data_IF_924823251057
#
_entry.id   IF_924823251057
#
_cell.length_a   1.000
_cell.length_b   1.000
_cell.length_c   1.000
_cell.angle_alpha   90.00
_cell.angle_beta   90.00
_cell.angle_gamma   90.00
#
_symmetry.space_group_name_H-M   'P 1'
#
loop_
_entity.id
_entity.type
_entity.pdbx_description
1 polymer ?
#
# COMPACT_ATOMS: atom_id res chain seq x y z
N UNK A 1 4.65 12.25 -14.70
CA UNK A 1 5.13 11.69 -14.02
C UNK A 1 3.81 12.35 -12.91
N UNK A 2 3.65 10.80 -12.02
CA UNK A 2 2.67 11.24 -11.21
C UNK A 2 3.69 10.62 -9.62
N UNK A 3 3.46 11.22 -8.40
CA UNK A 3 3.96 10.28 -7.69
C UNK A 3 2.40 10.66 -6.21
N UNK A 4 2.30 9.11 -5.95
CA UNK A 4 0.89 9.43 -5.02
C UNK A 4 2.22 8.70 -3.54
N UNK A 5 1.92 9.87 -2.77
CA UNK A 5 1.57 9.26 -1.09
C UNK A 5 0.87 9.42 -0.15
N UNK A 6 0.60 8.31 0.69
CA UNK A 6 -0.83 8.49 1.32
C UNK A 6 -0.05 7.64 2.90
N UNK A 7 -0.44 8.18 4.01
CA UNK A 7 -0.37 7.27 4.95
C UNK A 7 -1.91 6.73 5.22
N UNK A 8 -2.06 5.60 6.05
CA UNK A 8 -3.21 5.46 6.62
C UNK A 8 -2.77 4.91 8.37
N UNK A 9 -3.51 5.82 9.16
CA UNK A 9 -3.85 5.67 10.75
C UNK A 9 -4.91 4.87 11.27
N UNK A 10 -4.24 3.78 11.70
CA UNK A 10 -5.70 3.48 12.78
C UNK A 10 -5.66 3.39 14.52
N UNK A 11 -6.23 4.12 15.02
CA UNK A 11 -6.51 3.94 16.28
C UNK A 11 -6.56 2.63 16.69
N UNK A 12 -6.57 2.45 18.06
CA UNK A 12 -6.44 1.64 19.07
C UNK A 12 -7.95 1.06 18.99
N UNK A 13 -8.17 -0.49 18.96
CA UNK A 13 -9.50 -0.64 18.91
C UNK A 13 -9.91 -1.84 19.98
N UNK A 14 -11.15 -1.80 20.69
CA UNK A 14 -11.44 -3.56 21.18
C UNK A 14 -11.61 -4.08 19.97
N UNK A 15 -11.66 -5.00 19.88
CA UNK A 15 -11.63 -6.02 19.04
C UNK A 15 -12.79 -7.21 19.58
N UNK A 16 -12.79 -7.67 20.60
CA UNK A 16 -13.45 -8.44 21.71
C UNK A 16 -14.28 -7.69 22.82
N UNK A 17 -15.23 -8.10 22.84
CA UNK A 17 -15.95 -7.76 24.19
C UNK A 17 -15.30 -8.41 25.49
N UNK A 18 -14.20 -9.16 25.21
CA UNK A 18 -13.13 -9.98 26.69
C UNK A 18 -12.32 -9.11 26.80
N UNK A 19 -11.90 -7.26 25.87
CA UNK A 19 -11.11 -6.74 26.34
C UNK A 19 -10.07 -7.00 25.29
N UNK A 20 -9.88 -8.34 24.60
CA UNK A 20 -8.59 -7.66 23.82
C UNK A 20 -8.02 -6.54 22.45
N UNK A 21 -7.07 -6.11 22.59
CA UNK A 21 -7.11 -4.84 21.79
C UNK A 21 -6.44 -4.61 20.40
N UNK A 22 -6.69 -4.41 19.45
CA UNK A 22 -5.95 -4.27 18.10
C UNK A 22 -4.86 -3.37 18.52
N UNK A 23 -3.55 -3.26 18.49
CA UNK A 23 -2.94 -1.91 18.47
C UNK A 23 -2.87 -0.94 17.28
N UNK A 24 -2.94 0.29 17.71
CA UNK A 24 -2.57 1.64 16.89
C UNK A 24 -1.33 1.22 15.89
N UNK A 25 -1.73 1.63 14.95
CA UNK A 25 -0.72 1.16 14.03
C UNK A 25 -0.58 2.59 12.74
N UNK A 26 0.16 3.01 11.93
CA UNK A 26 0.56 3.87 11.28
C UNK A 26 1.15 3.09 10.11
N UNK A 27 0.59 3.53 8.84
CA UNK A 27 1.57 2.62 7.23
C UNK A 27 1.49 3.91 6.10
N UNK A 28 2.49 3.75 5.86
CA UNK A 28 2.89 4.54 4.74
C UNK A 28 3.02 3.60 3.52
N UNK A 29 2.92 4.54 2.56
CA UNK A 29 2.72 3.86 0.94
C UNK A 29 3.34 4.90 -0.08
N UNK A 30 4.01 4.59 -1.09
CA UNK A 30 4.12 5.53 -1.97
C UNK A 30 4.37 4.79 -3.71
N UNK A 31 3.87 5.32 -4.32
CA UNK A 31 3.71 4.95 -5.98
C UNK A 31 4.25 5.92 -6.28
N UNK A 32 4.93 5.56 -7.64
CA UNK A 32 5.32 6.40 -8.64
C UNK A 32 5.27 6.08 -10.17
N UNK A 33 4.42 6.74 -10.88
CA UNK A 33 4.02 6.49 -12.12
C UNK A 33 4.21 7.48 -13.32
N UNK A 34 4.85 6.74 -14.23
CA UNK A 34 5.37 7.40 -14.84
C UNK A 34 4.86 6.76 -17.04
N UNK A 35 4.36 7.77 -17.44
CA UNK A 35 3.55 7.65 -18.95
C UNK A 35 4.54 8.02 -19.89
N UNK A 36 4.78 7.29 -20.67
CA UNK A 36 5.48 7.74 -21.99
C UNK A 36 4.52 8.10 -23.35
N UNK A 37 5.11 8.56 -24.40
CA UNK A 37 4.28 9.19 -25.13
C UNK A 37 3.76 8.06 -25.99
N UNK A 38 4.79 6.68 -25.71
CA UNK A 38 4.87 6.01 -26.65
C UNK A 38 3.90 5.00 -26.37
N UNK A 39 2.53 5.44 -25.51
CA UNK A 39 1.79 3.83 -25.20
C UNK A 39 2.53 3.63 -23.84
N UNK A 40 3.75 3.53 -23.61
CA UNK A 40 4.01 2.75 -22.33
C UNK A 40 3.75 3.65 -20.89
N UNK A 41 3.05 2.39 -19.98
CA UNK A 41 3.26 3.23 -18.50
C UNK A 41 3.98 2.35 -17.76
N UNK A 42 4.89 2.77 -17.00
CA UNK A 42 5.49 2.11 -15.60
C UNK A 42 4.99 3.21 -14.42
N UNK A 43 4.69 1.98 -13.54
CA UNK A 43 4.29 2.15 -12.87
C UNK A 43 5.15 0.92 -11.18
N UNK A 44 5.46 2.01 -10.30
CA UNK A 44 5.97 1.16 -8.99
C UNK A 44 5.41 1.43 -7.90
N UNK A 45 5.89 0.75 -6.76
CA UNK A 45 5.69 1.43 -6.18
C UNK A 45 6.26 0.29 -4.61
N UNK A 46 6.00 0.79 -3.27
CA UNK A 46 6.70 0.52 -2.06
C UNK A 46 5.36 0.38 -1.03
N UNK A 47 4.47 -0.67 -0.78
CA UNK A 47 3.59 -0.57 0.57
C UNK A 47 4.70 -0.79 1.39
N UNK A 48 4.13 -0.44 2.60
CA UNK A 48 4.50 -0.34 4.17
C UNK A 48 6.14 0.00 4.24
N UNK A 49 6.41 1.21 3.59
CA UNK A 49 7.84 1.79 3.80
C UNK A 49 8.31 1.24 4.98
N UNK A 50 8.05 1.36 6.02
CA UNK A 50 8.96 1.18 7.31
C UNK A 50 8.73 -0.42 7.75
N UNK A 51 8.28 -1.50 7.26
CA UNK A 51 8.04 -2.54 7.33
C UNK A 51 7.65 -2.64 8.74
N UNK A 52 6.75 -2.21 9.23
CA UNK A 52 5.41 -2.04 10.28
C UNK A 52 4.63 -3.29 10.27
N UNK A 53 4.95 -4.08 11.57
CA UNK A 53 3.78 -5.45 11.85
C UNK A 53 2.64 -4.52 12.10
N UNK A 54 1.40 -4.89 11.51
CA UNK A 54 0.58 -4.65 11.84
C UNK A 54 -0.85 -5.70 11.29
N UNK A 55 -2.09 -5.54 11.58
CA UNK A 55 -2.96 -6.22 11.55
C UNK A 55 -4.36 -5.35 11.34
N UNK A 56 -5.03 -5.36 10.72
CA UNK A 56 -6.57 -4.77 10.18
C UNK A 56 -7.39 -5.96 11.30
N UNK A 57 -7.29 -7.13 11.29
CA UNK A 57 -7.95 -8.13 11.98
C UNK A 57 -7.68 -8.87 13.25
N UNK A 58 -7.90 -8.84 14.79
CA UNK A 58 -6.73 -9.89 15.54
C UNK A 58 -6.51 -11.23 15.01
N UNK A 59 -5.63 -11.43 15.41
CA UNK A 59 -4.81 -12.97 14.42
C UNK A 59 -4.69 -12.86 13.34
N UNK A 60 -4.97 -11.67 12.63
CA UNK A 60 -4.34 -12.04 10.62
C UNK A 60 -3.43 -10.80 10.52
N UNK A 61 -2.21 -11.36 10.48
CA UNK A 61 -1.11 -10.42 10.23
C UNK A 61 -1.31 -10.03 8.77
N UNK A 62 -0.83 -8.83 8.72
CA UNK A 62 -1.13 -8.27 6.86
C UNK A 62 0.42 -8.14 6.45
N UNK A 63 0.38 -8.06 5.28
CA UNK A 63 1.55 -8.35 4.65
C UNK A 63 2.52 -7.03 5.13
N UNK A 64 4.23 -7.06 5.19
CA UNK A 64 4.63 -6.23 5.96
C UNK A 64 5.04 -5.40 4.71
N UNK A 65 6.22 -5.01 4.14
CA UNK A 65 6.67 -4.17 3.30
C UNK A 65 7.33 -4.87 2.10
N UNK A 66 5.84 -4.53 0.81
CA UNK A 66 6.02 -5.37 -0.43
C UNK A 66 6.43 -4.04 -1.61
N UNK A 67 7.00 -4.51 -2.31
CA UNK A 67 7.89 -3.47 -3.65
C UNK A 67 6.90 -4.57 -5.26
N UNK A 68 6.31 -3.42 -5.80
CA UNK A 68 6.32 -3.88 -7.08
C UNK A 68 6.59 -3.16 -7.90
N UNK A 69 6.35 -3.63 -9.21
CA UNK A 69 6.92 -3.25 -10.56
C UNK A 69 6.12 -3.62 -11.51
N UNK A 70 5.42 -3.00 -11.97
CA UNK A 70 4.22 -2.47 -13.08
C UNK A 70 4.69 -2.21 -14.39
N UNK A 71 4.79 -2.68 -15.58
CA UNK A 71 4.71 -2.17 -16.64
C UNK A 71 3.05 -2.28 -18.13
N UNK A 72 2.94 -1.12 -18.44
CA UNK A 72 1.97 -1.20 -19.04
C UNK A 72 1.85 -0.71 -20.34
N UNK A 73 1.52 -1.71 -21.59
CA UNK A 73 1.64 -1.50 -22.36
C UNK A 73 0.30 -1.44 -23.70
N UNK A 74 -0.21 0.22 -23.87
CA UNK A 74 -1.70 0.10 -24.30
C UNK A 74 -1.30 0.74 -26.44
N UNK A 75 -1.87 -0.02 -26.84
CA UNK A 75 -2.06 -0.07 -28.00
C UNK A 75 -2.71 0.65 -28.52
N UNK A 76 -2.31 1.43 -29.25
CA UNK A 76 -3.26 2.57 -30.29
C UNK A 76 -4.55 2.18 -31.06
N UNK A 77 -5.45 2.27 -30.88
CA UNK A 77 -6.96 1.57 -31.79
C UNK A 77 -6.36 2.19 -33.06
N UNK A 78 -6.45 1.47 -34.21
CA UNK A 78 -6.23 1.54 -35.72
C UNK A 78 -7.82 1.61 -35.86
#
# INVERSE_FOLDING_TARGET
MEINIYGIYNSERNSTSYGTKSPEFSIFNSQISYSFKNGIRLETGINNFFDRNYSLTEGFPEEGRNLYFNLYYNFPNK
#
